data_IF_522412912103
#
_entry.id   IF_522412912103
#
_cell.length_a   1.000
_cell.length_b   1.000
_cell.length_c   1.000
_cell.angle_alpha   90.00
_cell.angle_beta   90.00
_cell.angle_gamma   90.00
#
_symmetry.space_group_name_H-M   'P 1'
#
loop_
_entity.id
_entity.type
_entity.pdbx_description
1 polymer ?
#
# COMPACT_ATOMS: atom_id res chain seq x y z
N UNK A 1 7.68 -25.28 -9.78
CA UNK A 1 6.96 -25.83 -8.25
C UNK A 1 8.07 -24.78 -7.11
N UNK A 2 8.89 -24.12 -6.79
CA UNK A 2 9.05 -23.96 -5.49
C UNK A 2 8.82 -22.28 -5.76
N UNK A 3 8.93 -21.67 -6.75
CA UNK A 3 8.38 -20.49 -7.18
C UNK A 3 6.98 -20.73 -7.08
N UNK A 4 5.86 -21.16 -7.02
CA UNK A 4 4.74 -21.52 -7.18
C UNK A 4 4.20 -21.01 -5.33
N UNK A 5 4.65 -22.12 -4.62
CA UNK A 5 3.85 -22.33 -3.41
C UNK A 5 3.96 -20.90 -2.75
N UNK A 6 5.00 -19.58 -3.44
CA UNK A 6 4.67 -18.02 -2.77
C UNK A 6 3.41 -17.51 -3.24
N UNK A 7 2.81 -17.70 -3.94
CA UNK A 7 1.28 -17.75 -4.52
C UNK A 7 0.40 -18.08 -4.16
N UNK A 8 0.03 -19.42 -3.14
CA UNK A 8 -0.41 -20.51 -2.23
C UNK A 8 -0.82 -19.77 -1.05
N UNK A 9 0.17 -19.10 -0.77
CA UNK A 9 0.43 -18.51 0.86
C UNK A 9 0.11 -16.62 1.12
N UNK A 10 -0.45 -16.69 2.44
CA UNK A 10 -0.19 -14.88 2.86
C UNK A 10 1.08 -14.32 2.81
N UNK A 11 1.74 -13.65 1.90
CA UNK A 11 2.89 -12.94 1.92
C UNK A 11 4.22 -12.87 2.52
N UNK A 12 3.09 -12.59 4.02
CA UNK A 12 4.00 -12.70 4.92
C UNK A 12 4.93 -13.75 5.68
N UNK A 13 3.98 -15.03 5.00
CA UNK A 13 4.43 -16.20 5.15
C UNK A 13 5.33 -17.31 4.43
N UNK A 14 6.10 -16.34 3.38
CA UNK A 14 6.77 -16.84 2.46
C UNK A 14 8.13 -17.49 2.71
N UNK A 15 8.66 -17.30 4.11
CA UNK A 15 9.80 -17.68 4.01
C UNK A 15 9.72 -18.90 4.29
N UNK A 16 8.55 -19.31 4.60
CA UNK A 16 8.06 -20.97 4.84
C UNK A 16 7.72 -21.87 3.76
N UNK A 17 7.75 -21.19 3.07
CA UNK A 17 7.96 -22.04 1.21
C UNK A 17 8.96 -22.64 0.70
N UNK A 18 10.02 -22.14 1.13
CA UNK A 18 11.48 -22.24 0.59
C UNK A 18 11.53 -21.86 -0.79
N UNK A 19 11.09 -20.69 -1.34
CA UNK A 19 11.22 -19.91 -2.16
C UNK A 19 12.40 -19.37 -2.30
N UNK A 20 13.11 -19.29 -2.98
CA UNK A 20 14.58 -18.31 -3.23
C UNK A 20 14.31 -16.92 -2.63
N UNK A 21 15.37 -16.25 -2.51
CA UNK A 21 15.26 -14.77 -2.00
C UNK A 21 16.61 -14.15 -2.43
N UNK A 22 16.05 -12.92 -3.48
CA UNK A 22 16.96 -11.71 -3.70
C UNK A 22 17.13 -11.03 -2.42
N UNK A 23 18.62 -10.41 -2.33
CA UNK A 23 18.81 -8.91 -1.70
C UNK A 23 19.02 -7.86 -2.31
N UNK A 24 17.79 -6.93 -1.15
CA UNK A 24 17.74 -5.70 -1.75
C UNK A 24 18.09 -4.80 -1.48
N UNK A 25 19.70 -4.22 -1.02
CA UNK A 25 20.47 -3.33 -0.24
C UNK A 25 19.84 -2.31 -0.40
N UNK A 26 19.54 -1.52 1.29
CA UNK A 26 18.93 -0.09 1.32
C UNK A 26 20.07 0.67 1.97
N UNK A 27 19.68 1.83 2.11
CA UNK A 27 20.57 2.39 2.81
C UNK A 27 20.90 2.25 4.53
N UNK A 28 22.24 2.59 4.78
CA UNK A 28 22.74 2.69 6.33
C UNK A 28 23.14 1.00 6.42
N UNK A 29 23.58 0.38 5.18
CA UNK A 29 23.97 -1.42 5.25
C UNK A 29 22.62 -2.10 5.74
N UNK A 30 21.24 -1.69 5.85
CA UNK A 30 20.24 -2.52 5.76
C UNK A 30 20.64 -3.54 4.64
N UNK A 31 19.62 -4.49 4.06
CA UNK A 31 19.22 -5.24 3.56
C UNK A 31 17.67 -5.94 3.70
N UNK A 32 16.70 -5.88 2.55
CA UNK A 32 15.99 -6.65 2.30
C UNK A 32 16.18 -7.99 1.96
N UNK A 33 15.35 -8.87 2.05
CA UNK A 33 15.15 -10.44 1.47
C UNK A 33 13.47 -10.14 1.20
N UNK A 34 13.63 -10.84 -0.27
CA UNK A 34 11.90 -10.69 -0.97
C UNK A 34 12.21 -12.25 -1.13
N UNK A 35 11.05 -12.47 -1.35
CA UNK A 35 10.96 -14.04 -2.34
C UNK A 35 11.09 -13.77 -4.03
N UNK A 36 12.12 -14.41 -5.03
CA UNK A 36 12.36 -14.17 -6.10
C UNK A 36 11.30 -14.77 -6.88
N UNK A 37 10.50 -13.74 -7.02
CA UNK A 37 8.81 -13.72 -7.78
C UNK A 37 9.35 -12.66 -8.81
N UNK A 38 8.29 -12.51 -10.06
CA UNK A 38 7.76 -11.60 -10.91
C UNK A 38 7.30 -10.36 -9.90
N UNK A 39 6.20 -11.24 -9.33
CA UNK A 39 5.11 -10.47 -8.77
C UNK A 39 5.73 -8.93 -7.55
N UNK A 40 7.15 -9.41 -7.15
CA UNK A 40 7.61 -8.46 -5.96
C UNK A 40 8.60 -7.63 -7.07
N UNK A 41 8.38 -6.29 -6.86
CA UNK A 41 9.32 -5.53 -7.83
C UNK A 41 10.11 -4.39 -7.07
N UNK A 42 11.44 -5.16 -6.47
CA UNK A 42 11.95 -4.17 -5.72
C UNK A 42 13.11 -3.11 -6.79
N UNK A 43 13.54 -1.89 -6.15
CA UNK A 43 14.64 -1.43 -6.97
C UNK A 43 15.31 -0.80 -5.67
N UNK A 44 16.64 -1.21 -5.84
CA UNK A 44 17.55 -0.44 -4.82
C UNK A 44 18.41 0.86 -5.29
N UNK A 45 18.55 2.27 -4.77
CA UNK A 45 18.68 2.60 -5.09
C UNK A 45 20.57 2.65 -5.47
N UNK A 46 21.10 3.66 -6.21
CA UNK A 46 22.57 3.83 -6.63
C UNK A 46 23.06 4.15 -5.28
N UNK A 47 24.46 3.74 -5.11
CA UNK A 47 24.91 3.46 -3.74
C UNK A 47 25.39 4.44 -2.99
N UNK A 48 25.58 6.09 -3.99
CA UNK A 48 25.98 6.96 -3.94
C UNK A 48 24.48 8.14 -3.56
N UNK A 49 23.31 7.44 -3.90
CA UNK A 49 22.27 8.13 -3.77
C UNK A 49 21.73 8.23 -1.82
N UNK A 50 21.14 9.69 -2.14
CA UNK A 50 20.25 9.44 -0.39
C UNK A 50 19.19 9.22 -0.39
N UNK A 51 18.57 8.39 -1.46
CA UNK A 51 17.31 7.69 -1.75
C UNK A 51 17.19 6.52 -1.19
N UNK A 52 16.14 5.64 -0.32
CA UNK A 52 15.68 4.58 -0.22
C UNK A 52 15.33 4.03 -1.20
N UNK A 53 15.56 2.38 -1.14
CA UNK A 53 14.63 1.35 -2.13
C UNK A 53 13.34 1.87 -1.96
N UNK A 54 12.42 0.93 -3.26
CA UNK A 54 11.19 0.90 -3.21
C UNK A 54 11.01 -0.42 -3.67
N UNK A 55 9.88 -1.19 -2.69
CA UNK A 55 9.10 -2.14 -3.27
C UNK A 55 7.62 -2.43 -3.55
N UNK A 56 7.16 -3.06 -5.15
CA UNK A 56 5.96 -2.65 -5.45
C UNK A 56 5.67 -3.84 -5.46
N UNK A 57 4.57 -4.27 -4.95
CA UNK A 57 3.08 -5.92 -5.16
C UNK A 57 1.92 -5.25 -4.84
N UNK A 58 1.83 -6.82 -5.84
CA UNK A 58 0.09 -6.79 -5.37
C UNK A 58 0.00 -8.37 -4.67
N UNK A 59 -1.09 -8.09 -3.18
CA UNK A 59 -2.20 -9.08 -2.59
C UNK A 59 -2.99 -9.31 -2.84
N UNK A 60 -3.83 -10.16 -2.60
CA UNK A 60 -5.27 -10.16 -2.18
C UNK A 60 -5.48 -9.31 -0.83
N UNK A 61 -6.43 -8.46 -0.86
CA UNK A 61 -7.02 -7.75 0.31
C UNK A 61 -7.77 -8.69 1.07
N UNK A 62 -8.29 -9.74 1.17
CA UNK A 62 -8.36 -11.00 1.97
C UNK A 62 -7.55 -11.73 2.86
N UNK A 63 -6.80 -12.05 2.02
CA UNK A 63 -5.99 -13.42 1.93
C UNK A 63 -4.27 -13.16 2.48
N UNK A 64 -3.88 -12.05 1.98
CA UNK A 64 -2.55 -11.45 1.57
C UNK A 64 -1.60 -12.67 0.45
N UNK A 65 -2.40 -13.07 0.31
CA UNK A 65 -1.33 -14.16 -1.13
C UNK A 65 -1.33 -13.38 -2.35
N UNK A 66 -0.16 -13.13 -2.65
CA UNK A 66 0.56 -12.59 -3.73
C UNK A 66 -0.40 -12.76 -4.81
N UNK A 67 -1.08 -11.65 -5.68
CA UNK A 67 -1.47 -11.40 -7.09
C UNK A 67 -0.75 -11.15 -7.88
N UNK A 68 0.19 -12.23 -9.18
CA UNK A 68 0.83 -12.18 -10.54
C UNK A 68 0.22 -10.82 -11.19
N UNK A 69 1.49 -10.40 -11.74
CA UNK A 69 1.00 -9.01 -12.77
C UNK A 69 0.46 -9.80 -14.17
N UNK A 70 0.48 -11.24 -14.59
CA UNK A 70 -0.50 -12.20 -15.62
C UNK A 70 -1.70 -12.18 -15.31
N UNK A 71 -1.86 -11.98 -13.76
CA UNK A 71 -3.43 -11.85 -13.71
C UNK A 71 -3.93 -10.21 -14.08
N UNK A 72 -4.51 -10.43 -14.93
CA UNK A 72 -5.42 -8.95 -15.71
C UNK A 72 -6.48 -8.63 -14.00
N UNK A 73 -7.09 -7.54 -14.54
CA UNK A 73 -8.12 -7.16 -13.06
C UNK A 73 -8.61 -7.98 -11.86
N UNK A 74 -8.38 -8.05 -11.07
CA UNK A 74 -8.63 -8.74 -9.31
C UNK A 74 -9.20 -7.63 -8.55
N UNK A 75 -10.63 -7.70 -8.42
CA UNK A 75 -11.43 -7.01 -7.24
C UNK A 75 -10.74 -6.65 -5.93
N UNK A 76 -10.30 -8.03 -5.18
CA UNK A 76 -9.68 -8.25 -4.33
C UNK A 76 -8.31 -7.59 -4.57
N UNK A 77 -7.45 -6.90 -5.50
CA UNK A 77 -6.56 -6.18 -5.46
C UNK A 77 -6.38 -5.38 -4.44
N UNK A 78 -5.26 -5.28 -3.55
CA UNK A 78 -4.23 -4.19 -2.91
C UNK A 78 -2.99 -4.58 -3.88
N UNK A 79 -2.79 -2.71 -4.10
CA UNK A 79 -1.56 -2.81 -4.73
C UNK A 79 -0.92 -1.97 -3.57
N UNK A 80 0.34 -2.24 -3.44
CA UNK A 80 1.03 -1.97 -2.04
C UNK A 80 2.27 -1.65 -2.42
N UNK A 81 2.84 -0.39 -2.31
CA UNK A 81 4.54 0.33 -2.43
C UNK A 81 5.39 0.20 -0.73
N UNK A 82 6.23 -0.32 -0.92
CA UNK A 82 7.11 0.49 0.37
C UNK A 82 7.60 1.30 0.45
N UNK A 83 7.97 2.75 0.59
CA UNK A 83 8.85 3.95 0.49
C UNK A 83 9.69 3.57 1.76
N UNK A 84 10.73 2.85 1.88
CA UNK A 84 12.17 2.58 2.73
C UNK A 84 12.70 3.18 3.47
N UNK A 85 12.25 4.92 3.24
CA UNK A 85 12.96 5.76 4.03
C UNK A 85 12.14 5.82 5.26
N UNK A 86 12.42 5.72 6.43
CA UNK A 86 12.16 6.11 7.95
C UNK A 86 11.65 7.89 8.15
N UNK A 87 10.48 8.12 8.15
CA UNK A 87 10.12 9.07 8.48
C UNK A 87 9.53 9.94 6.96
N UNK A 88 9.54 9.19 5.84
CA UNK A 88 9.20 9.52 4.95
C UNK A 88 7.38 9.68 4.44
N UNK A 89 6.39 9.13 5.65
CA UNK A 89 5.04 9.19 5.44
C UNK A 89 4.32 10.06 5.23
N UNK A 90 4.95 11.98 5.27
CA UNK A 90 4.56 12.98 4.90
C UNK A 90 3.61 12.92 3.24
N UNK A 91 4.77 12.19 2.71
CA UNK A 91 4.77 11.97 0.79
C UNK A 91 3.41 10.92 0.48
N UNK A 92 3.75 9.59 1.40
CA UNK A 92 2.65 8.88 1.15
C UNK A 92 0.92 9.59 1.88
N UNK A 93 1.36 10.41 2.85
CA UNK A 93 0.30 11.27 3.14
C UNK A 93 -0.21 12.29 1.91
N UNK A 94 0.87 12.47 1.35
CA UNK A 94 0.35 13.40 0.03
C UNK A 94 -0.50 13.00 -1.14
N UNK A 95 0.28 11.34 -1.04
CA UNK A 95 -0.92 10.67 -2.27
C UNK A 95 -1.84 10.09 -1.51
N UNK A 96 -2.12 9.36 -0.42
CA UNK A 96 -3.88 9.38 -0.13
C UNK A 96 -4.07 10.30 0.28
N UNK A 97 -3.83 11.81 -0.11
CA UNK A 97 -4.66 13.27 0.37
C UNK A 97 -4.93 13.00 2.03
N UNK A 98 -4.10 12.29 3.11
CA UNK A 98 -4.37 11.99 4.40
C UNK A 98 -4.12 12.36 5.18
N UNK A 99 -3.32 13.36 5.86
CA UNK A 99 -3.55 14.18 6.98
C UNK A 99 -4.77 14.74 7.34
N UNK A 100 -4.96 14.50 8.45
CA UNK A 100 -6.65 15.41 8.91
C UNK A 100 -6.18 16.70 8.89
N UNK A 101 -5.13 17.43 9.38
CA UNK A 101 -4.60 18.79 9.30
C UNK A 101 -4.52 19.89 8.37
N UNK A 102 -4.41 18.57 7.24
CA UNK A 102 -4.33 19.29 5.79
C UNK A 102 -5.98 19.49 4.96
N UNK A 103 -6.51 19.00 5.44
CA UNK A 103 -7.83 18.71 5.00
C UNK A 103 -8.50 20.28 5.67
N UNK A 104 -8.84 21.26 4.58
CA UNK A 104 -8.84 22.48 5.13
C UNK A 104 -10.56 23.05 5.14
N UNK A 105 -11.17 23.36 6.39
CA UNK A 105 -12.45 23.12 6.86
C UNK A 105 -13.25 23.62 5.93
N UNK A 106 -12.81 24.44 4.32
CA UNK A 106 -13.73 24.92 3.72
C UNK A 106 -13.49 24.21 2.02
N UNK A 107 -12.49 23.54 2.48
CA UNK A 107 -12.06 23.22 0.85
C UNK A 107 -12.63 21.34 0.64
N UNK A 108 -13.75 21.06 0.25
CA UNK A 108 -14.17 20.12 -0.89
C UNK A 108 -12.54 20.88 -2.00
N UNK A 109 -12.08 20.02 -2.31
CA UNK A 109 -10.67 20.68 -3.00
C UNK A 109 -11.37 20.69 -4.24
N UNK A 110 -10.40 22.15 -4.61
CA UNK A 110 -10.60 23.05 -5.84
C UNK A 110 -10.37 22.04 -7.02
N UNK A 111 -11.30 22.07 -7.56
CA UNK A 111 -11.69 20.44 -8.85
C UNK A 111 -9.64 20.74 -9.61
N UNK A 112 -9.55 19.39 -8.99
CA UNK A 112 -7.93 19.22 -9.65
C UNK A 112 -8.19 19.26 -11.17
N UNK A 113 -7.41 19.68 -11.72
CA UNK A 113 -6.80 20.20 -12.72
C UNK A 113 -7.69 19.12 -13.99
N UNK A 114 -8.03 19.63 -15.04
CA UNK A 114 -9.21 18.50 -16.06
C UNK A 114 -7.69 17.85 -16.46
N UNK A 115 -7.53 17.06 -16.60
CA UNK A 115 -6.39 15.44 -16.92
C UNK A 115 -6.15 14.28 -16.40
N UNK A 116 -6.26 14.10 -14.82
CA UNK A 116 -6.13 12.59 -14.13
C UNK A 116 -7.13 12.27 -13.89
N UNK A 117 -7.02 10.70 -13.68
CA UNK A 117 -7.96 9.95 -13.52
C UNK A 117 -8.56 9.71 -12.28
N UNK A 118 -7.62 10.60 -11.52
CA UNK A 118 -8.11 10.44 -9.75
C UNK A 118 -8.54 11.88 -9.46
N UNK A 119 -9.62 12.76 -10.33
CA UNK A 119 -10.31 13.89 -10.22
C UNK A 119 -11.56 14.36 -8.85
N UNK A 120 -12.08 13.87 -8.25
CA UNK A 120 -13.19 13.96 -7.41
C UNK A 120 -12.90 14.03 -6.05
N UNK A 121 -13.48 15.35 -5.43
CA UNK A 121 -13.53 15.31 -3.79
C UNK A 121 -12.94 13.91 -3.14
N UNK A 122 -12.02 14.27 -2.04
CA UNK A 122 -11.79 12.87 -1.30
C UNK A 122 -13.54 12.86 -0.58
N UNK A 123 -14.14 12.06 -0.65
CA UNK A 123 -15.09 11.32 -0.21
C UNK A 123 -15.41 10.22 1.45
N UNK A 124 -14.29 9.69 1.26
CA UNK A 124 -14.21 9.11 3.16
C UNK A 124 -12.23 9.55 3.45
N UNK A 125 -12.88 8.99 4.53
CA UNK A 125 -11.44 9.45 5.65
C UNK A 125 -11.93 8.84 6.81
N UNK A 126 -10.64 7.92 7.18
CA UNK A 126 -10.14 7.56 8.83
C UNK A 126 -8.85 7.79 8.89
N UNK A 127 -8.57 7.79 10.16
CA UNK A 127 -7.23 7.85 10.73
C UNK A 127 -7.14 7.01 12.20
N UNK A 128 -6.18 6.17 12.53
CA UNK A 128 -6.25 5.53 13.51
C UNK A 128 -5.01 5.03 13.69
N UNK A 129 -4.59 4.23 14.89
CA UNK A 129 -3.56 3.88 15.32
C UNK A 129 -4.00 2.36 15.28
N UNK A 130 -2.79 1.52 14.96
CA UNK A 130 -2.97 0.18 15.05
C UNK A 130 -1.42 -0.90 15.10
N UNK A 131 -1.48 -1.46 16.61
CA UNK A 131 -0.25 -1.62 17.03
C UNK A 131 0.64 -1.25 17.37
N UNK A 132 0.29 0.45 17.53
CA UNK A 132 1.34 1.23 17.86
C UNK A 132 1.98 2.41 16.39
N UNK A 133 1.37 1.99 15.49
CA UNK A 133 1.57 2.59 13.89
C UNK A 133 0.37 3.60 13.34
N UNK A 134 0.73 4.75 13.15
CA UNK A 134 -0.44 4.97 12.95
C UNK A 134 -0.64 4.86 11.12
N UNK A 135 -2.05 4.94 10.85
CA UNK A 135 -2.23 4.89 9.39
C UNK A 135 -3.63 6.01 9.16
N UNK A 136 -3.67 6.46 7.66
CA UNK A 136 -4.83 7.06 7.31
C UNK A 136 -5.32 6.67 5.75
N UNK A 137 -6.54 6.97 5.60
CA UNK A 137 -7.28 6.22 4.55
C UNK A 137 -7.58 7.76 3.95
N UNK A 138 -7.46 8.09 2.61
CA UNK A 138 -8.58 8.55 1.96
C UNK A 138 -9.13 8.06 1.01
N UNK A 139 -10.57 8.31 0.57
CA UNK A 139 -11.18 7.57 -0.80
C UNK A 139 -11.97 8.65 -1.38
N UNK A 140 -11.79 8.73 -2.83
CA UNK A 140 -12.35 9.38 -4.01
C UNK A 140 -13.21 9.01 -4.92
N UNK A 141 -13.64 9.30 -5.49
CA UNK A 141 -14.73 8.85 -6.91
C UNK A 141 -14.15 8.84 -7.75
N UNK A 142 -13.78 7.84 -8.61
CA UNK A 142 -13.07 8.12 -9.97
C UNK A 142 -14.57 8.85 -10.96
N UNK A 143 -13.81 9.71 -12.04
CA UNK A 143 -14.32 10.60 -13.20
C UNK A 143 -15.22 9.33 -14.07
N UNK A 144 -14.93 8.66 -14.31
CA UNK A 144 -15.18 7.59 -15.78
C UNK A 144 -15.53 6.21 -15.21
N UNK A 145 -15.95 5.40 -16.06
CA UNK A 145 -16.93 4.29 -15.18
C UNK A 145 -15.73 3.02 -15.05
N UNK A 146 -14.94 2.93 -14.35
CA UNK A 146 -14.48 2.14 -13.77
C UNK A 146 -15.45 1.16 -13.54
N UNK A 147 -15.34 -0.26 -13.39
CA UNK A 147 -16.65 -1.40 -12.52
C UNK A 147 -16.46 -0.50 -11.13
N UNK A 148 -15.32 -0.05 -10.89
CA UNK A 148 -15.69 0.27 -9.29
C UNK A 148 -15.65 1.87 -8.99
N UNK A 149 -16.59 2.12 -8.79
CA UNK A 149 -16.68 3.75 -8.57
C UNK A 149 -15.75 4.84 -7.20
N UNK A 150 -15.29 3.93 -6.67
CA UNK A 150 -13.87 4.86 -5.48
C UNK A 150 -12.81 3.62 -5.43
N UNK A 151 -11.99 4.51 -5.26
CA UNK A 151 -10.55 3.96 -5.24
C UNK A 151 -10.29 4.52 -3.36
N UNK A 152 -9.25 4.59 -3.08
CA UNK A 152 -8.98 4.15 -1.44
C UNK A 152 -7.71 4.17 -1.26
N UNK A 153 -6.96 5.27 -1.01
CA UNK A 153 -5.28 4.89 -0.69
C UNK A 153 -5.14 4.49 0.94
N UNK A 154 -4.69 3.63 1.58
CA UNK A 154 -4.12 3.75 2.69
C UNK A 154 -2.90 4.27 2.88
N UNK A 155 -2.24 5.04 3.66
CA UNK A 155 -1.16 5.41 3.87
C UNK A 155 -0.58 4.85 5.35
N UNK A 156 0.53 4.69 5.81
CA UNK A 156 0.83 3.78 6.76
C UNK A 156 2.44 4.48 7.02
N UNK A 157 2.47 4.74 8.31
CA UNK A 157 3.96 4.82 9.24
C UNK A 157 4.19 3.30 9.59
N UNK A 158 5.50 2.90 9.02
CA UNK A 158 6.29 1.64 9.59
C UNK A 158 7.34 2.27 10.41
N UNK A 159 7.55 2.99 10.99
CA UNK A 159 8.45 3.64 11.96
C UNK A 159 10.05 3.51 11.44
N UNK A 160 11.10 2.95 11.63
CA UNK A 160 11.88 2.50 11.36
C UNK A 160 12.02 1.69 10.08
N UNK A 161 11.09 1.10 10.04
CA UNK A 161 11.03 0.00 8.45
C UNK A 161 10.77 0.81 7.32
N UNK A 162 10.53 2.35 7.61
CA UNK A 162 9.74 3.20 6.14
C UNK A 162 8.58 3.81 6.32
N UNK A 163 7.82 3.85 5.17
CA UNK A 163 6.47 3.88 5.07
C UNK A 163 6.18 3.35 4.40
N UNK A 164 4.43 3.10 3.99
CA UNK A 164 4.35 2.61 3.22
C UNK A 164 2.67 3.02 2.23
N UNK A 165 2.46 2.90 1.05
CA UNK A 165 0.64 2.93 0.99
C UNK A 165 0.48 1.52 0.32
N UNK A 166 -1.11 2.23 -0.14
CA UNK A 166 -1.63 0.79 -0.48
C UNK A 166 -2.99 1.51 -1.19
N UNK A 167 -3.07 0.92 -2.18
CA UNK A 167 -4.08 1.43 -3.01
C UNK A 167 -4.96 0.30 -3.49
N UNK A 168 -6.44 0.38 -3.47
CA UNK A 168 -7.91 -0.72 -3.71
C UNK A 168 -8.90 0.17 -4.20
N UNK A 169 -9.75 -0.21 -4.63
CA UNK A 169 -10.98 -0.25 -5.57
C UNK A 169 -11.96 -0.64 -4.42
N UNK A 170 -12.91 0.12 -4.10
CA UNK A 170 -14.67 -0.17 -3.85
C UNK A 170 -15.94 0.26 -4.08
N UNK A 171 -16.67 -0.36 -3.84
CA UNK A 171 -18.07 -0.10 -4.59
C UNK A 171 -18.21 1.17 -3.97
N UNK A 172 -19.74 1.92 -4.67
CA UNK A 172 -20.37 2.81 -4.34
C UNK A 172 -21.25 2.63 -2.95
N UNK A 173 -20.57 3.08 -1.76
CA UNK A 173 -21.27 3.15 -0.57
C UNK A 173 -22.92 3.80 -1.16
N UNK A 174 -23.75 2.85 0.32
CA UNK A 174 -25.01 3.77 -0.09
C UNK A 174 -25.22 4.83 0.55
N UNK A 175 -25.99 5.26 0.47
CA UNK A 175 -26.55 6.91 0.79
C UNK A 175 -26.10 7.68 0.05
N UNK A 176 -25.67 9.08 0.38
CA UNK A 176 -25.21 10.31 -0.72
C UNK A 176 -23.56 9.98 -1.34
N UNK A 177 -23.13 8.87 -1.25
CA UNK A 177 -21.75 8.57 -2.15
C UNK A 177 -20.58 9.41 -0.90
N UNK A 178 -20.62 9.58 0.11
CA UNK A 178 -19.96 9.57 1.27
C UNK A 178 -19.33 8.12 1.58
N UNK A 179 -18.28 7.54 1.18
CA UNK A 179 -17.37 6.93 1.59
C UNK A 179 -16.97 6.73 3.04
N UNK A 180 -17.64 5.62 3.95
CA UNK A 180 -17.01 5.48 5.18
C UNK A 180 -16.09 4.59 5.33
N UNK A 181 -15.10 4.77 5.50
CA UNK A 181 -13.51 3.51 5.44
C UNK A 181 -14.36 2.65 6.45
N UNK A 182 -14.46 0.95 6.41
CA UNK A 182 -14.46 0.48 7.56
C UNK A 182 -13.28 0.35 8.83
N UNK A 183 -13.44 0.69 9.68
CA UNK A 183 -12.03 0.97 10.81
C UNK A 183 -11.63 -0.68 11.11
N UNK A 184 -12.65 -1.89 10.80
CA UNK A 184 -11.99 -3.19 11.37
C UNK A 184 -11.20 -3.56 10.38
N UNK A 185 -11.86 -3.37 8.62
CA UNK A 185 -11.50 -3.72 7.59
C UNK A 185 -9.47 -3.17 7.69
N UNK A 186 -9.49 -1.78 7.68
CA UNK A 186 -8.71 -0.75 7.85
C UNK A 186 -7.20 -1.10 8.80
N UNK A 187 -7.53 -1.70 9.65
CA UNK A 187 -6.95 -2.19 10.59
C UNK A 187 -6.14 -3.53 10.37
N UNK A 188 -6.93 -4.34 9.71
CA UNK A 188 -6.49 -5.70 9.12
C UNK A 188 -5.52 -5.08 8.10
N UNK A 189 -5.95 -5.09 7.35
CA UNK A 189 -4.99 -4.53 5.84
C UNK A 189 -3.59 -3.60 6.45
N UNK A 190 -3.53 -2.92 7.38
CA UNK A 190 -2.49 -2.19 8.40
C UNK A 190 -1.61 -3.20 8.97
N UNK A 191 -2.38 -4.57 9.48
CA UNK A 191 -1.43 -4.85 10.21
C UNK A 191 -1.10 -6.29 8.74
N UNK A 192 -1.81 -6.00 7.99
CA UNK A 192 -1.27 -7.50 6.82
C UNK A 192 0.17 -6.68 6.14
N UNK A 193 -0.11 -5.88 5.80
CA UNK A 193 0.89 -4.71 5.33
C UNK A 193 2.27 -4.78 5.89
N UNK A 194 2.03 -4.61 7.20
CA UNK A 194 3.38 -4.59 7.90
C UNK A 194 3.67 -5.54 8.20
N UNK A 195 3.09 -7.24 8.45
CA UNK A 195 3.34 -8.04 8.40
C UNK A 195 4.07 -8.69 6.93
N UNK A 196 3.62 -8.23 6.46
CA UNK A 196 4.51 -8.40 5.21
C UNK A 196 5.71 -7.67 4.76
N UNK A 197 6.03 -6.24 5.28
CA UNK A 197 6.85 -5.43 5.33
C UNK A 197 8.10 -6.49 6.65
N UNK A 198 7.64 -6.75 7.46
CA UNK A 198 8.54 -7.75 8.47
C UNK A 198 8.98 -8.94 7.76
N UNK A 199 8.09 -9.06 7.09
CA UNK A 199 9.13 -10.67 6.84
C UNK A 199 9.80 -10.25 5.27
N UNK A 200 10.33 -9.08 5.21
CA UNK A 200 11.43 -9.01 4.14
C UNK A 200 12.25 -8.36 4.73
N UNK A 201 12.39 -8.05 6.19
CA UNK A 201 13.29 -8.11 7.38
C UNK A 201 14.20 -8.87 7.28
N UNK A 202 15.73 -9.08 6.94
CA UNK A 202 16.60 -10.13 7.49
C UNK A 202 16.50 -10.66 8.80
N UNK A 203 16.13 -12.10 8.52
CA UNK A 203 16.38 -12.46 10.01
C UNK A 203 18.05 -12.51 10.26
N UNK A 204 18.61 -11.40 11.16
CA UNK A 204 20.41 -11.91 11.51
C UNK A 204 20.44 -13.62 12.11
#
# INVERSE_FOLDING_TARGET
MAAEAVYGRPLAEWQATGTASVAYPQQQGRVLRVPDVDAVLCSSPPPESDQWGTCSLSVSRRTGVLIGFDRGYDPERLSVVFELQPGNYYGVLGIARGDPRLWGPNTGPGEPEDGESYTGPVRGRLSADVDGRPYWVGCWRYRDRSPFPYGCTLAMDLGRNGSAYADFETEEPEGDGVYAPDRTEMDRLARMISAIRASFDGKD
#
